data_IF_287360546761
#
_entry.id   IF_287360546761
#
_cell.length_a   1.000
_cell.length_b   1.000
_cell.length_c   1.000
_cell.angle_alpha   90.00
_cell.angle_beta   90.00
_cell.angle_gamma   90.00
#
_symmetry.space_group_name_H-M   'P 1'
#
loop_
_entity.id
_entity.type
_entity.pdbx_description
1 polymer ?
#
# COMPACT_ATOMS: atom_id res chain seq x y z
N UNK A 1 -15.42 -1.91 6.02
CA UNK A 1 -14.77 -1.62 4.80
C UNK A 1 -15.24 -1.37 3.60
N UNK A 2 -15.90 -1.68 3.01
CA UNK A 2 -16.22 -1.48 1.59
C UNK A 2 -17.25 -0.61 1.17
N UNK A 3 -18.07 0.02 2.38
CA UNK A 3 -18.92 1.26 2.15
C UNK A 3 -18.32 2.34 1.88
N UNK A 4 -17.54 2.66 2.60
CA UNK A 4 -16.75 3.74 2.91
C UNK A 4 -15.96 4.04 1.85
N UNK A 5 -15.52 2.56 1.03
CA UNK A 5 -14.51 2.98 0.20
C UNK A 5 -15.00 2.87 -1.10
N UNK A 6 -16.55 3.06 -0.99
CA UNK A 6 -17.66 3.17 -2.43
C UNK A 6 -18.69 4.62 -2.50
N UNK A 7 -18.09 5.53 -0.85
CA UNK A 7 -18.87 6.18 -0.31
C UNK A 7 -18.94 7.70 -1.03
N UNK A 8 -19.83 8.47 -1.91
CA UNK A 8 -18.90 9.33 -2.60
C UNK A 8 -18.53 10.61 -1.86
N UNK A 9 -18.80 11.19 -0.75
CA UNK A 9 -18.40 11.83 0.47
C UNK A 9 -17.22 11.55 1.11
N UNK A 10 -16.62 10.43 1.13
CA UNK A 10 -15.27 9.80 1.46
C UNK A 10 -14.44 9.63 0.66
N UNK A 11 -13.25 10.55 1.53
CA UNK A 11 -12.05 10.13 0.50
C UNK A 11 -11.16 8.92 1.43
N UNK A 12 -10.99 8.02 0.92
CA UNK A 12 -10.12 7.61 1.68
C UNK A 12 -8.54 7.56 1.34
N UNK A 13 -7.39 8.10 1.97
CA UNK A 13 -6.41 8.27 2.19
C UNK A 13 -5.21 7.11 2.40
N UNK A 14 -5.52 5.91 1.57
CA UNK A 14 -4.63 4.34 2.33
C UNK A 14 -3.03 4.60 2.30
N UNK A 15 -2.32 4.16 2.68
CA UNK A 15 -0.97 4.31 2.92
C UNK A 15 -0.60 5.93 3.44
N UNK A 16 -0.94 6.38 4.04
CA UNK A 16 -0.65 7.73 4.33
C UNK A 16 -0.80 8.25 5.81
N UNK A 17 -0.01 9.23 6.41
CA UNK A 17 0.24 9.95 7.97
C UNK A 17 -0.04 11.20 7.82
N UNK A 18 -1.10 11.84 8.71
CA UNK A 18 -0.79 13.00 8.77
C UNK A 18 0.27 13.12 9.97
N UNK A 19 0.86 14.55 9.57
CA UNK A 19 1.95 14.85 9.88
C UNK A 19 2.16 16.24 10.61
N UNK A 20 1.16 16.86 10.24
CA UNK A 20 0.73 18.26 11.04
C UNK A 20 -0.88 18.67 10.67
N UNK A 21 -1.34 19.33 11.96
CA UNK A 21 -2.75 19.91 12.12
C UNK A 21 -2.51 21.09 12.49
N UNK A 22 -3.01 22.08 11.78
CA UNK A 22 -3.46 23.56 12.17
C UNK A 22 -4.65 24.30 12.26
N UNK A 23 -4.84 25.14 12.99
CA UNK A 23 -6.15 25.85 12.93
C UNK A 23 -7.15 25.77 14.12
N UNK A 24 -8.32 26.31 14.08
CA UNK A 24 -9.27 26.11 14.93
C UNK A 24 -10.51 25.14 14.81
N UNK A 25 -11.22 25.31 15.67
CA UNK A 25 -12.73 24.46 15.76
C UNK A 25 -13.25 24.75 14.78
N UNK A 26 -13.72 24.27 13.15
CA UNK A 26 -14.75 24.16 12.30
C UNK A 26 -13.58 24.87 10.63
N UNK A 27 -11.90 25.21 10.91
CA UNK A 27 -11.41 25.47 10.17
C UNK A 27 -10.16 24.68 10.44
N UNK A 28 -9.77 23.87 10.28
CA UNK A 28 -8.14 22.99 10.05
C UNK A 28 -7.86 22.62 8.86
N UNK A 29 -6.24 23.42 8.95
CA UNK A 29 -5.81 22.30 7.67
C UNK A 29 -4.80 21.75 7.93
N UNK A 30 -4.42 19.85 7.65
CA UNK A 30 -4.28 19.06 7.84
C UNK A 30 -3.21 19.12 6.74
N UNK A 31 -2.03 18.65 7.12
CA UNK A 31 -0.72 17.79 6.23
C UNK A 31 -0.71 16.70 6.16
N UNK A 32 -0.59 15.99 4.75
CA UNK A 32 -1.20 14.57 4.96
C UNK A 32 0.04 13.94 4.10
N UNK A 33 1.43 12.97 4.28
CA UNK A 33 2.56 12.55 3.70
C UNK A 33 1.49 11.23 3.25
N UNK A 34 1.14 11.15 1.93
CA UNK A 34 1.09 9.28 1.37
C UNK A 34 2.30 8.95 1.06
N UNK A 35 2.33 7.91 1.28
CA UNK A 35 3.81 7.25 1.25
C UNK A 35 3.82 6.15 -0.30
N UNK A 36 4.52 6.10 -1.19
CA UNK A 36 4.82 5.70 -2.13
C UNK A 36 4.23 3.93 -1.85
N UNK A 37 3.50 3.41 -2.93
CA UNK A 37 3.26 1.74 -2.93
C UNK A 37 4.31 1.43 -4.44
N UNK A 38 4.76 2.67 -4.86
CA UNK A 38 5.83 2.13 -6.09
C UNK A 38 4.94 1.50 -7.03
N UNK A 39 3.56 1.58 -7.18
CA UNK A 39 3.14 1.48 -8.29
C UNK A 39 1.99 2.02 -8.61
N UNK A 40 1.19 2.36 -9.71
CA UNK A 40 0.34 3.32 -10.30
C UNK A 40 -0.80 2.67 -9.82
N UNK A 41 -1.65 3.23 -8.82
CA UNK A 41 -2.97 2.75 -8.34
C UNK A 41 -3.93 2.98 -9.64
N UNK A 42 -3.92 3.64 -10.14
CA UNK A 42 -4.99 3.88 -11.06
C UNK A 42 -4.94 2.35 -12.03
N UNK A 43 -3.42 1.90 -12.60
CA UNK A 43 -3.52 0.67 -13.06
C UNK A 43 -3.80 -0.09 -12.52
N UNK A 44 -3.49 -0.54 -11.73
CA UNK A 44 -3.34 -1.52 -10.27
C UNK A 44 -4.90 -1.87 -10.43
N UNK A 45 -4.71 -3.17 -10.59
CA UNK A 45 -6.09 -4.25 -10.36
C UNK A 45 -6.71 -4.65 -9.43
N UNK A 46 -5.34 -4.97 -8.70
CA UNK A 46 -5.35 -6.04 -7.67
C UNK A 46 -5.17 -6.98 -7.42
N UNK A 47 -4.80 -8.11 -9.27
CA UNK A 47 -5.14 -9.34 -9.44
C UNK A 47 -3.75 -10.21 -8.86
N UNK A 48 -2.51 -9.61 -8.16
CA UNK A 48 -1.62 -10.48 -7.46
C UNK A 48 -0.56 -11.27 -7.86
N UNK A 49 -1.05 -10.91 -9.53
CA UNK A 49 0.43 -11.76 -10.47
C UNK A 49 1.50 -11.10 -10.24
N UNK A 50 2.09 -9.88 -10.19
CA UNK A 50 3.32 -9.49 -9.54
C UNK A 50 4.26 -10.31 -8.63
N UNK A 51 2.94 -10.29 -7.37
CA UNK A 51 3.45 -11.57 -5.72
C UNK A 51 3.78 -13.07 -6.38
N UNK A 52 3.39 -13.28 -7.89
CA UNK A 52 3.89 -14.78 -7.92
C UNK A 52 5.02 -14.98 -8.80
N UNK A 53 6.22 -13.80 -9.35
CA UNK A 53 6.88 -13.83 -9.91
C UNK A 53 8.13 -13.23 -8.82
N UNK A 54 7.51 -12.90 -8.24
CA UNK A 54 8.36 -12.27 -7.17
C UNK A 54 9.54 -13.49 -6.67
N UNK A 55 10.04 -13.38 -6.63
CA UNK A 55 11.82 -14.06 -5.62
C UNK A 55 11.94 -14.35 -4.57
N UNK A 56 11.60 -12.65 -3.92
CA UNK A 56 11.84 -12.48 -2.52
C UNK A 56 10.76 -12.83 -1.87
N UNK A 57 11.08 -13.62 -0.22
CA UNK A 57 10.18 -13.67 0.63
C UNK A 57 10.74 -13.36 1.79
N UNK A 58 10.15 -12.05 2.65
CA UNK A 58 9.93 -11.54 3.39
C UNK A 58 8.71 -12.10 5.04
N UNK A 59 9.07 -11.93 5.79
CA UNK A 59 7.97 -12.20 6.87
C UNK A 59 6.51 -11.30 6.92
N UNK A 60 5.61 -11.95 7.19
CA UNK A 60 4.67 -10.90 6.85
C UNK A 60 3.86 -10.24 7.80
N UNK A 61 4.29 -8.86 7.89
CA UNK A 61 3.55 -7.85 9.17
C UNK A 61 2.39 -8.20 9.20
N UNK A 62 1.32 -8.76 8.67
CA UNK A 62 -0.36 -8.60 8.32
C UNK A 62 -0.43 -10.09 9.50
N UNK A 63 0.62 -11.06 9.31
CA UNK A 63 0.30 -12.55 10.17
C UNK A 63 1.24 -12.56 11.17
N UNK A 64 1.57 -11.46 11.40
CA UNK A 64 2.36 -11.10 13.05
C UNK A 64 3.72 -11.85 13.08
N UNK A 65 4.22 -11.70 11.27
CA UNK A 65 5.90 -12.37 11.37
C UNK A 65 6.02 -13.87 11.04
N UNK A 66 4.46 -14.63 11.03
CA UNK A 66 3.98 -16.00 11.24
C UNK A 66 4.40 -16.49 9.68
N UNK A 67 3.85 -15.60 9.03
CA UNK A 67 4.03 -16.67 7.56
C UNK A 67 4.70 -15.75 6.81
N UNK A 68 5.17 -16.32 5.59
CA UNK A 68 5.60 -15.34 4.57
C UNK A 68 4.86 -14.63 3.69
N UNK A 69 5.06 -13.40 3.03
CA UNK A 69 5.20 -12.57 2.36
C UNK A 69 5.67 -12.40 0.91
N UNK A 70 5.66 -11.72 -0.08
CA UNK A 70 6.52 -11.22 -0.86
C UNK A 70 6.90 -9.49 -1.08
N UNK A 71 7.59 -9.11 -1.57
CA UNK A 71 8.47 -7.99 -1.52
C UNK A 71 7.43 -6.88 -2.42
N UNK A 72 6.44 -7.60 -3.32
CA UNK A 72 5.35 -6.84 -4.04
C UNK A 72 3.93 -7.82 -3.56
N UNK A 73 3.42 -7.39 -2.75
CA UNK A 73 1.96 -8.05 -2.36
C UNK A 73 0.44 -6.99 -2.41
N UNK A 74 -0.22 -7.35 -1.75
CA UNK A 74 -1.60 -6.79 -1.58
C UNK A 74 -1.46 -7.05 0.16
N UNK A 75 -1.87 -5.94 0.83
CA UNK A 75 -1.52 -6.36 2.59
C UNK A 75 -2.65 -7.60 3.07
N UNK A 76 -3.83 -7.99 2.52
CA UNK A 76 -3.93 -8.73 3.14
C UNK A 76 -5.40 -9.10 2.29
N UNK A 77 -6.11 -10.35 1.83
CA UNK A 77 -6.85 -10.99 0.75
C UNK A 77 -8.08 -9.78 0.42
N UNK A 78 -8.52 -9.29 1.47
CA UNK A 78 -9.85 -7.93 1.44
C UNK A 78 -9.68 -6.73 1.80
N UNK A 79 -8.20 -6.61 1.24
CA UNK A 79 -7.93 -5.00 1.53
C UNK A 79 -8.63 -4.05 0.85
N UNK A 80 -8.82 -3.02 1.43
CA UNK A 80 -9.54 -1.74 0.76
C UNK A 80 -8.43 -0.60 0.55
N UNK A 81 -7.93 0.22 -0.12
CA UNK A 81 -8.27 -0.10 -1.82
C UNK A 81 -7.16 -1.53 -2.06
N UNK A 82 -7.72 -2.60 -2.84
CA UNK A 82 -7.28 -3.71 -2.84
C UNK A 82 -5.81 -3.36 -4.00
N UNK A 83 -4.90 -2.53 -3.58
CA UNK A 83 -3.86 -2.57 -4.56
C UNK A 83 -2.26 -2.66 -3.74
N UNK A 84 -1.88 -3.55 -4.23
CA UNK A 84 -0.21 -3.91 -4.35
C UNK A 84 0.13 -3.00 -4.19
N UNK A 85 1.50 -3.06 -3.52
CA UNK A 85 2.48 -2.24 -2.92
C UNK A 85 3.77 -2.79 -2.81
N UNK A 86 4.73 -2.52 -2.88
CA UNK A 86 6.58 -2.88 -3.06
C UNK A 86 6.83 -2.54 -1.44
N UNK A 87 7.38 -3.52 -0.94
CA UNK A 87 8.32 -2.78 0.10
C UNK A 87 9.69 -2.49 -0.67
N UNK A 88 10.21 -1.37 -0.48
CA UNK A 88 11.17 -0.69 -1.09
C UNK A 88 12.55 -1.49 -0.20
N UNK A 89 12.65 -2.06 1.22
CA UNK A 89 13.98 -2.58 1.70
C UNK A 89 14.20 -3.98 1.02
N UNK A 90 12.70 -4.69 0.88
CA UNK A 90 12.82 -6.07 0.69
C UNK A 90 13.47 -6.26 -1.16
N UNK A 91 12.76 -5.10 -1.77
CA UNK A 91 12.65 -5.09 -3.53
C UNK A 91 14.15 -4.85 -4.41
N UNK A 92 14.32 -5.82 -5.01
CA UNK A 92 15.80 -5.80 -5.76
C UNK A 92 15.56 -5.19 -6.40
N UNK A 93 14.77 -4.73 -7.21
CA UNK A 93 14.70 -3.95 -8.02
C UNK A 93 15.59 -2.69 -7.63
N UNK A 94 15.29 -1.93 -6.94
CA UNK A 94 15.93 -0.48 -5.91
C UNK A 94 17.34 -0.86 -6.21
N UNK A 95 18.16 -2.35 -6.25
CA UNK A 95 19.28 -2.59 -6.22
C UNK A 95 19.62 -3.03 -7.42
N UNK A 96 19.20 -2.80 -8.23
CA UNK A 96 19.42 -3.25 -9.73
C UNK A 96 19.80 -4.52 -10.07
N UNK A 97 19.00 -5.48 -9.07
CA UNK A 97 18.90 -6.57 -9.85
C UNK A 97 17.54 -7.44 -10.22
N UNK A 98 16.55 -6.81 -10.63
CA UNK A 98 15.15 -7.24 -11.00
C UNK A 98 14.71 -6.71 -11.68
N UNK A 99 13.94 -7.21 -12.69
CA UNK A 99 12.86 -6.27 -13.32
C UNK A 99 11.55 -7.49 -13.95
N UNK A 100 11.16 -8.50 -13.45
CA UNK A 100 10.45 -9.59 -13.08
C UNK A 100 8.98 -9.02 -13.73
N UNK A 101 8.50 -7.75 -12.77
CA UNK A 101 6.99 -7.30 -12.06
C UNK A 101 6.96 -5.96 -12.17
#
# INVERSE_FOLDING_TARGET
MSDAGRHPNIRILSNSEVVEVEGEPGAFTVTIVRHPRYVEEELCTGCGTCSTYCPISIPNPYDENLGPTKAISVWCPQAVPKKAYVDRNACQYFVGKCTLC
#
